data_IF_031482442472
#
_entry.id   IF_031482442472
#
_cell.length_a   1.000
_cell.length_b   1.000
_cell.length_c   1.000
_cell.angle_alpha   90.00
_cell.angle_beta   90.00
_cell.angle_gamma   90.00
#
_symmetry.space_group_name_H-M   'P 1'
#
loop_
_entity.id
_entity.type
_entity.pdbx_description
1 polymer ?
#
# COMPACT_ATOMS: atom_id res chain seq x y z
N UNK A 1 -10.20 15.70 -14.58
CA UNK A 1 -10.31 14.76 -13.20
C UNK A 1 -9.40 14.64 -12.89
N UNK A 2 -9.75 15.43 -11.58
CA UNK A 2 -9.13 15.35 -10.19
C UNK A 2 -8.60 13.78 -10.25
N UNK A 3 -7.02 13.33 -9.64
CA UNK A 3 -6.58 12.50 -9.79
C UNK A 3 -6.26 12.12 -8.41
N UNK A 4 -7.78 11.87 -7.59
CA UNK A 4 -7.15 12.00 -6.23
C UNK A 4 -6.61 10.78 -5.63
N UNK A 5 -5.35 11.45 -5.18
CA UNK A 5 -4.21 10.33 -4.80
C UNK A 5 -4.83 9.62 -3.47
N UNK A 6 -4.58 8.72 -3.21
CA UNK A 6 -5.09 7.56 -1.86
C UNK A 6 -3.68 6.91 -1.65
N UNK A 7 -3.00 6.99 -0.49
CA UNK A 7 -2.38 6.28 0.26
C UNK A 7 -2.91 4.90 0.73
N UNK A 8 -2.65 4.00 0.89
CA UNK A 8 -2.72 3.00 1.32
C UNK A 8 -1.70 2.64 2.96
N UNK A 9 -2.47 2.60 3.85
CA UNK A 9 -1.21 2.11 4.84
C UNK A 9 -1.64 0.76 4.90
N UNK A 10 -0.73 -0.39 5.85
CA UNK A 10 -0.79 -1.18 6.35
C UNK A 10 -0.88 -0.93 8.07
N UNK A 11 -2.15 -1.60 8.85
CA UNK A 11 -2.63 -1.40 10.30
C UNK A 11 -1.51 -2.47 10.59
N UNK A 12 -1.36 -2.53 11.81
CA UNK A 12 -0.59 -3.55 12.78
C UNK A 12 -1.50 -4.94 12.77
N UNK A 13 -2.96 -4.56 12.72
CA UNK A 13 -3.89 -6.28 11.85
C UNK A 13 -3.07 -6.60 10.65
N UNK A 14 -2.97 -5.89 9.78
CA UNK A 14 -2.54 -6.01 8.24
C UNK A 14 -1.05 -6.73 8.56
N UNK A 15 -0.22 -6.12 9.51
CA UNK A 15 0.79 -7.06 9.93
C UNK A 15 0.92 -8.33 10.62
N UNK A 16 0.30 -8.65 11.35
CA UNK A 16 -0.40 -9.80 12.04
C UNK A 16 -0.78 -10.36 10.76
N UNK A 17 -1.44 -10.03 10.71
CA UNK A 17 -2.16 -11.19 8.93
C UNK A 17 -1.26 -11.46 8.45
N UNK A 18 -0.17 -11.01 7.81
CA UNK A 18 0.85 -11.24 6.82
C UNK A 18 1.93 -12.43 7.23
N UNK A 19 2.24 -12.33 8.89
CA UNK A 19 3.48 -12.59 9.89
C UNK A 19 2.21 -14.08 10.28
N UNK A 20 1.12 -14.07 10.54
CA UNK A 20 0.22 -14.91 10.98
C UNK A 20 -0.16 -16.10 10.07
N UNK A 21 -0.10 -15.38 8.64
CA UNK A 21 -0.83 -15.62 7.65
C UNK A 21 -2.66 -16.11 7.87
N UNK A 22 -2.75 -14.82 8.02
CA UNK A 22 -4.14 -15.04 7.38
C UNK A 22 -5.25 -15.64 6.94
N UNK A 23 -6.46 -16.22 6.52
CA UNK A 23 -7.05 -16.77 6.17
C UNK A 23 -7.36 -15.84 4.63
N UNK A 24 -7.04 -14.99 3.90
CA UNK A 24 -7.03 -14.20 2.70
C UNK A 24 -6.90 -14.93 1.61
N UNK A 25 -7.42 -14.65 0.47
CA UNK A 25 -7.59 -14.98 -0.81
C UNK A 25 -6.21 -14.28 -1.21
N UNK A 26 -5.52 -15.30 -2.17
CA UNK A 26 -4.08 -15.29 -2.76
C UNK A 26 -3.45 -13.07 -3.01
N UNK A 27 -4.91 -12.95 -3.80
CA UNK A 27 -4.77 -11.90 -4.74
C UNK A 27 -4.64 -10.66 -3.37
N UNK A 28 -5.39 -10.61 -2.26
CA UNK A 28 -5.59 -10.01 -1.18
C UNK A 28 -4.39 -10.39 -0.63
N UNK A 29 -3.51 -11.24 -0.34
CA UNK A 29 -2.42 -11.56 0.48
C UNK A 29 -1.13 -11.17 -0.13
N UNK A 30 -1.30 -11.19 -1.63
CA UNK A 30 -0.36 -10.68 -2.91
C UNK A 30 -0.32 -8.76 -2.22
N UNK A 31 -1.69 -8.73 -2.66
CA UNK A 31 -1.72 -6.71 -2.48
C UNK A 31 -1.24 -6.48 -1.08
N UNK A 32 -1.51 -6.99 -0.37
CA UNK A 32 -1.33 -6.72 1.28
C UNK A 32 0.51 -6.40 1.70
N UNK A 33 0.95 -7.92 1.00
CA UNK A 33 2.46 -8.18 1.34
C UNK A 33 3.48 -6.44 0.05
N UNK A 34 2.20 -6.19 -0.67
CA UNK A 34 2.88 -4.73 -1.39
C UNK A 34 2.79 -3.83 -0.83
N UNK A 35 1.96 -3.68 0.21
CA UNK A 35 1.70 -2.30 1.11
C UNK A 35 2.63 -2.75 2.54
N UNK A 36 3.94 -2.53 2.21
CA UNK A 36 4.70 -2.88 3.59
C UNK A 36 4.43 -1.84 4.17
N UNK A 37 4.07 -0.19 4.07
CA UNK A 37 4.51 1.00 4.50
C UNK A 37 3.41 1.81 3.92
N UNK A 38 3.56 3.36 3.79
CA UNK A 38 2.51 3.67 2.95
C UNK A 38 3.08 3.65 1.47
N UNK A 39 1.76 3.41 1.14
CA UNK A 39 2.03 3.13 -1.01
C UNK A 39 1.06 3.72 -1.19
N UNK A 40 1.27 4.80 -2.35
CA UNK A 40 0.18 5.00 -3.43
C UNK A 40 -0.56 4.48 -3.91
N UNK A 41 -1.41 4.64 -4.42
CA UNK A 41 -2.58 4.53 -5.48
C UNK A 41 -2.00 3.64 -6.42
N UNK A 42 -1.36 4.76 -7.34
CA UNK A 42 -0.76 4.80 -8.76
C UNK A 42 0.83 3.38 -8.36
N UNK A 43 1.05 3.53 -7.65
CA UNK A 43 2.39 2.74 -7.44
C UNK A 43 1.45 1.21 -7.36
N UNK A 44 1.20 1.27 -6.45
CA UNK A 44 -0.40 -0.33 -6.96
C UNK A 44 -0.71 -0.88 -8.43
N UNK A 45 -1.14 0.23 -8.83
CA UNK A 45 -1.69 0.03 -9.89
C UNK A 45 -0.48 -0.06 -10.95
N UNK A 46 0.63 0.43 -10.49
CA UNK A 46 2.08 0.00 -11.88
C UNK A 46 2.18 -1.27 -11.46
N UNK A 47 2.49 -1.98 -10.39
CA UNK A 47 2.75 -3.29 -9.82
C UNK A 47 1.80 -4.31 -9.93
N UNK A 48 0.07 -4.23 -10.20
CA UNK A 48 -0.72 -4.80 -10.40
C UNK A 48 -1.11 -4.29 -11.92
N UNK A 49 -0.18 -3.85 -12.78
CA UNK A 49 -0.81 -3.44 -13.73
C UNK A 49 -1.10 -4.73 -15.10
N UNK A 50 -1.40 -6.30 -14.63
CA UNK A 50 -1.44 -7.37 -14.90
C UNK A 50 -2.85 -7.60 -14.75
N UNK A 51 -3.51 -6.86 -13.58
CA UNK A 51 -4.78 -6.92 -13.16
C UNK A 51 -5.92 -5.77 -13.59
N UNK A 52 -6.70 -5.82 -13.93
CA UNK A 52 -7.42 -4.86 -13.95
C UNK A 52 -7.96 -3.81 -12.95
N UNK A 53 -8.40 -2.24 -13.26
CA UNK A 53 -8.00 -1.78 -12.04
C UNK A 53 -9.01 -1.65 -11.13
N UNK A 54 -10.58 -2.10 -11.41
CA UNK A 54 -11.57 -2.69 -10.99
C UNK A 54 -11.48 -3.52 -10.04
N UNK A 55 -10.43 -4.93 -10.58
CA UNK A 55 -10.32 -6.19 -9.27
C UNK A 55 -9.47 -5.10 -8.47
N UNK A 56 -8.14 -4.48 -8.47
CA UNK A 56 -7.76 -4.19 -7.89
C UNK A 56 -8.30 -3.09 -6.91
N UNK A 57 -9.05 -2.02 -7.07
CA UNK A 57 -10.23 -1.53 -6.10
C UNK A 57 -10.84 -2.43 -5.79
N UNK A 58 -11.35 -3.57 -6.18
CA UNK A 58 -12.14 -4.37 -5.32
C UNK A 58 -11.62 -5.14 -3.82
N UNK A 59 -9.76 -5.44 -4.09
CA UNK A 59 -8.96 -5.82 -3.91
C UNK A 59 -8.88 -5.10 -2.43
N UNK A 60 -8.54 -3.92 -2.61
CA UNK A 60 -8.26 -3.16 -1.91
C UNK A 60 -9.80 -2.41 -0.36
N UNK A 61 -10.73 -2.19 -1.08
CA UNK A 61 -11.81 -2.39 -0.76
C UNK A 61 -12.19 -3.63 0.18
N UNK A 62 -11.71 -4.64 -0.39
CA UNK A 62 -12.32 -5.70 0.99
C UNK A 62 -10.73 -6.09 1.81
N UNK A 63 -9.82 -5.23 1.87
CA UNK A 63 -8.54 -5.28 3.01
C UNK A 63 -8.87 -4.16 3.38
N UNK A 64 -9.60 -3.28 3.49
CA UNK A 64 -10.00 -2.14 3.88
C UNK A 64 -11.37 -2.52 4.96
N UNK A 65 -12.29 -2.92 4.56
CA UNK A 65 -13.17 -3.80 5.32
C UNK A 65 -12.66 -4.48 6.15
N UNK A 66 -11.73 -5.42 5.93
CA UNK A 66 -10.96 -6.29 7.11
C UNK A 66 -10.05 -5.76 7.60
N UNK A 67 -10.06 -4.26 7.52
CA UNK A 67 -9.45 -3.20 8.88
C UNK A 67 -7.68 -4.11 9.11
N UNK A 68 -6.82 -4.16 7.64
CA UNK A 68 -5.80 -5.03 7.22
C UNK A 68 -4.79 -3.82 6.64
N UNK A 69 -5.92 -2.92 6.11
CA UNK A 69 -5.42 -1.74 5.67
C UNK A 69 -6.09 -0.49 5.63
N UNK A 70 -5.43 0.62 5.68
CA UNK A 70 -6.00 2.44 5.83
C UNK A 70 -5.81 2.88 4.62
N UNK A 71 -7.17 3.55 4.00
CA UNK A 71 -7.12 4.16 3.52
C UNK A 71 -6.75 5.47 3.44
N UNK A 72 -5.55 6.76 3.33
CA UNK A 72 -6.26 7.95 3.83
C UNK A 72 -5.72 9.12 1.74
N UNK A 73 -7.36 9.56 2.10
CA UNK A 73 -7.19 10.74 0.85
C UNK A 73 -6.05 11.51 1.13
N UNK A 74 -5.06 11.70 0.10
CA UNK A 74 -3.90 12.92 0.09
C UNK A 74 -4.41 14.28 0.30
N UNK A 75 -5.97 14.63 -0.15
CA UNK A 75 -6.56 15.86 0.02
C UNK A 75 -6.77 16.25 1.40
N UNK A 76 -6.03 16.75 2.12
CA UNK A 76 -6.26 18.22 3.30
C UNK A 76 -4.86 18.55 3.32
N UNK A 77 -4.33 19.51 2.78
CA UNK A 77 -2.79 20.32 3.86
C UNK A 77 -2.52 19.66 4.71
N UNK A 78 -1.25 18.81 4.49
CA UNK A 78 -0.50 18.77 6.21
C UNK A 78 1.12 18.12 5.04
N UNK A 79 1.85 19.21 4.87
CA UNK A 79 3.51 18.92 5.54
C UNK A 79 3.79 17.51 5.56
N UNK A 80 3.77 16.52 4.71
CA UNK A 80 4.59 15.46 5.15
C UNK A 80 6.10 15.22 4.27
N UNK A 81 7.29 15.87 4.80
CA UNK A 81 8.23 15.74 4.84
C UNK A 81 8.36 14.28 4.26
N UNK A 82 8.61 13.73 3.23
CA UNK A 82 8.59 12.52 3.07
C UNK A 82 10.27 12.08 2.74
N UNK A 83 10.77 12.95 4.03
CA UNK A 83 12.20 12.52 4.50
C UNK A 83 12.33 10.81 4.83
N UNK A 84 11.65 9.95 3.89
CA UNK A 84 11.60 7.87 3.90
C UNK A 84 13.29 8.41 3.26
N UNK A 85 14.21 8.79 3.91
CA UNK A 85 15.16 7.98 4.02
C UNK A 85 15.20 6.53 3.50
N UNK A 86 15.56 6.32 1.68
CA UNK A 86 16.01 5.43 1.10
C UNK A 86 17.17 5.73 1.11
N UNK A 87 17.96 4.39 2.02
CA UNK A 87 19.35 4.58 2.49
C UNK A 87 19.68 4.27 1.70
N UNK A 88 20.40 5.35 0.62
CA UNK A 88 21.50 4.94 -0.87
C UNK A 88 22.31 4.39 0.32
N UNK A 89 22.64 3.52 0.55
CA UNK A 89 23.79 2.76 0.91
C UNK A 89 24.72 2.21 -0.76
N UNK A 90 25.35 3.30 -0.90
CA UNK A 90 26.22 3.35 -1.67
C UNK A 90 27.66 3.44 -1.00
N UNK A 91 28.04 2.17 -0.63
CA UNK A 91 29.79 2.10 -0.11
C UNK A 91 30.11 2.35 -1.59
N UNK A 92 31.28 3.48 -0.84
CA UNK A 92 32.45 3.45 -2.09
C UNK A 92 33.27 4.53 -1.76
N UNK A 93 34.26 4.29 -0.97
CA UNK A 93 35.49 4.82 -0.92
C UNK A 93 36.30 5.84 -1.37
N UNK A 94 36.83 6.94 -1.28
CA UNK A 94 38.78 6.59 -0.81
C UNK A 94 38.51 7.41 -0.04
#
# INVERSE_FOLDING_TARGET
MASTDYIYRRTVAGHSAVESGAPIAPPLRRVLGLIEAETHSHVLRRLLRQYTDTMVADWLAQLERLGLVETLPTQVEHDLDFTGSFGFHKTLNK
#
